data_IF_163599096497
#
_entry.id   IF_163599096497
#
_cell.length_a   1.000
_cell.length_b   1.000
_cell.length_c   1.000
_cell.angle_alpha   90.00
_cell.angle_beta   90.00
_cell.angle_gamma   90.00
#
_symmetry.space_group_name_H-M   'P 1'
#
loop_
_entity.id
_entity.type
_entity.pdbx_description
1 polymer ?
#
# COMPACT_ATOMS: atom_id res chain seq x y z
N UNK A 1 22.95 41.64 21.50
CA UNK A 1 21.61 40.59 21.49
C UNK A 1 21.64 39.57 20.29
N UNK A 2 22.17 38.58 20.74
CA UNK A 2 22.02 37.71 19.50
C UNK A 2 20.93 36.77 18.99
N UNK A 3 20.33 37.27 18.09
CA UNK A 3 19.49 36.49 16.91
C UNK A 3 19.64 35.32 17.17
N UNK A 4 18.37 34.46 17.66
CA UNK A 4 18.23 33.13 17.65
C UNK A 4 18.07 32.52 15.90
N UNK A 5 18.31 31.45 15.39
CA UNK A 5 18.55 31.11 14.09
C UNK A 5 16.84 30.94 13.89
N UNK A 6 16.15 31.11 12.90
CA UNK A 6 14.62 30.64 12.61
C UNK A 6 14.69 29.64 11.98
N UNK A 7 13.89 28.80 12.77
CA UNK A 7 13.88 27.04 12.74
C UNK A 7 13.27 26.78 11.01
N UNK A 8 14.36 27.18 9.86
CA UNK A 8 13.58 26.79 8.32
C UNK A 8 13.52 24.45 8.69
N UNK A 9 12.41 24.07 8.78
CA UNK A 9 12.39 22.85 8.95
C UNK A 9 10.84 22.38 8.09
N UNK A 10 10.18 23.33 7.20
CA UNK A 10 9.39 22.71 6.40
C UNK A 10 9.78 21.88 4.93
N UNK A 11 10.62 22.32 4.74
CA UNK A 11 11.45 21.37 2.93
C UNK A 11 11.79 20.12 3.27
N UNK A 12 12.95 20.01 4.22
CA UNK A 12 13.17 18.01 4.25
C UNK A 12 12.21 17.17 3.90
N UNK A 13 11.02 17.67 4.72
CA UNK A 13 10.17 16.36 4.81
C UNK A 13 9.72 16.56 3.55
N UNK A 14 8.74 17.82 2.65
CA UNK A 14 8.37 17.55 1.70
C UNK A 14 9.42 17.15 0.61
N UNK A 15 10.37 16.96 0.53
CA UNK A 15 11.33 15.98 -0.26
C UNK A 15 11.70 15.44 -0.04
N UNK A 16 11.48 14.36 1.26
CA UNK A 16 11.62 12.82 1.47
C UNK A 16 10.50 12.57 1.18
N UNK A 17 9.38 12.34 1.08
CA UNK A 17 7.97 12.00 0.97
C UNK A 17 7.93 12.08 -0.94
N UNK A 18 8.08 13.37 -1.55
CA UNK A 18 8.57 13.07 -3.14
C UNK A 18 9.53 12.07 -3.61
N UNK A 19 10.86 12.09 -2.98
CA UNK A 19 11.58 10.82 -3.07
C UNK A 19 11.10 9.53 -3.06
N UNK A 20 10.94 9.59 -1.87
CA UNK A 20 9.94 7.97 -1.34
C UNK A 20 8.72 7.71 -2.93
N UNK A 21 8.07 8.93 -3.26
CA UNK A 21 6.89 8.41 -4.52
C UNK A 21 7.94 8.32 -5.44
N UNK A 22 8.75 8.81 -6.23
CA UNK A 22 9.46 8.75 -6.92
C UNK A 22 10.37 7.23 -7.07
N UNK A 23 10.88 6.63 -5.82
CA UNK A 23 11.39 5.64 -5.74
C UNK A 23 10.58 4.32 -5.80
N UNK A 24 9.44 4.79 -4.98
CA UNK A 24 8.23 3.88 -5.58
C UNK A 24 7.95 3.51 -6.69
N UNK A 25 7.67 4.26 -7.64
CA UNK A 25 6.99 4.62 -8.40
C UNK A 25 7.96 3.39 -9.37
N UNK A 26 9.67 3.68 -9.59
CA UNK A 26 10.35 2.93 -10.12
C UNK A 26 10.50 1.86 -9.94
N UNK A 27 10.56 1.42 -8.92
CA UNK A 27 10.65 0.43 -8.12
C UNK A 27 9.69 -1.07 -8.20
N UNK A 28 8.48 -0.26 -8.45
CA UNK A 28 6.98 -0.71 -8.39
C UNK A 28 6.93 -0.87 -10.44
N UNK A 29 7.12 0.06 -11.23
CA UNK A 29 7.41 -0.25 -12.22
C UNK A 29 8.36 -1.34 -12.92
N UNK A 30 9.47 -1.52 -12.13
CA UNK A 30 10.81 -2.16 -12.31
C UNK A 30 10.06 -3.81 -12.01
N UNK A 31 9.25 -4.09 -10.80
CA UNK A 31 8.35 -5.19 -10.90
C UNK A 31 6.88 -5.41 -11.14
N UNK A 32 6.33 -4.75 -11.90
CA UNK A 32 5.49 -5.07 -13.05
C UNK A 32 6.24 -5.51 -14.27
N UNK A 33 7.51 -5.15 -14.49
CA UNK A 33 8.36 -5.09 -15.59
C UNK A 33 8.75 -6.84 -15.68
N UNK A 34 9.46 -7.00 -14.31
CA UNK A 34 10.44 -8.14 -14.37
C UNK A 34 8.97 -9.23 -13.97
N UNK A 35 8.00 -9.00 -13.62
CA UNK A 35 7.12 -10.27 -13.30
C UNK A 35 6.22 -11.14 -14.79
N UNK A 36 6.14 -9.96 -15.67
CA UNK A 36 6.08 -9.61 -17.33
C UNK A 36 7.12 -10.72 -18.11
N UNK A 37 8.30 -10.35 -17.77
CA UNK A 37 9.11 -10.97 -18.59
C UNK A 37 9.88 -12.48 -18.08
N UNK A 38 9.82 -12.72 -16.69
CA UNK A 38 10.31 -13.58 -15.98
C UNK A 38 9.39 -13.99 -14.95
N UNK A 39 7.98 -13.86 -14.95
CA UNK A 39 6.89 -14.88 -14.36
C UNK A 39 7.29 -14.42 -13.04
N UNK A 40 6.03 -15.33 -12.10
CA UNK A 40 5.79 -14.28 -10.43
C UNK A 40 6.74 -14.99 -9.84
N UNK A 41 7.24 -15.96 -10.07
CA UNK A 41 8.98 -16.13 -8.76
C UNK A 41 9.84 -15.13 -8.59
N UNK A 42 9.83 -14.30 -9.73
CA UNK A 42 11.55 -13.50 -10.24
C UNK A 42 10.81 -12.03 -9.89
N UNK A 43 9.31 -11.79 -9.62
CA UNK A 43 8.92 -10.91 -9.09
C UNK A 43 8.46 -11.08 -7.52
N UNK A 44 8.63 -11.38 -7.11
CA UNK A 44 8.30 -12.03 -5.68
C UNK A 44 9.77 -11.47 -4.75
N UNK A 45 11.04 -11.88 -5.80
CA UNK A 45 12.19 -11.58 -4.81
C UNK A 45 12.34 -10.19 -4.84
N UNK A 46 11.95 -9.67 -6.40
CA UNK A 46 12.02 -8.02 -6.45
C UNK A 46 10.99 -7.06 -5.85
N UNK A 47 10.14 -7.54 -5.03
CA UNK A 47 8.84 -7.37 -4.04
C UNK A 47 9.86 -7.44 -2.69
N UNK A 48 10.16 -8.53 -2.50
CA UNK A 48 10.93 -8.47 -1.06
C UNK A 48 12.25 -7.08 -0.70
N UNK A 49 13.15 -7.17 -2.54
CA UNK A 49 13.77 -6.29 -2.35
C UNK A 49 12.84 -4.76 -1.99
N UNK A 50 12.38 -4.56 -2.66
CA UNK A 50 11.24 -2.90 -2.54
C UNK A 50 11.21 -2.98 -1.33
N UNK A 51 10.47 -3.59 -0.64
CA UNK A 51 10.04 -3.11 0.58
C UNK A 51 11.25 -3.06 1.64
N UNK A 52 12.31 -3.62 1.92
CA UNK A 52 13.39 -3.36 2.57
C UNK A 52 13.99 -2.48 2.02
N UNK A 53 13.88 -1.69 0.29
CA UNK A 53 14.65 -0.86 0.31
C UNK A 53 14.04 0.47 0.69
N UNK A 54 12.41 0.56 0.24
CA UNK A 54 11.39 1.66 0.62
C UNK A 54 11.27 1.90 1.81
N UNK A 55 10.68 0.72 2.60
CA UNK A 55 10.17 0.61 4.15
C UNK A 55 11.09 0.51 4.99
N UNK A 56 12.31 0.14 4.47
CA UNK A 56 13.63 -0.28 5.51
C UNK A 56 13.27 -1.23 6.74
N UNK A 57 12.16 -2.13 6.20
CA UNK A 57 11.85 -3.58 6.58
C UNK A 57 11.63 -4.66 5.40
N UNK A 58 11.84 -5.74 6.38
CA UNK A 58 11.59 -7.16 5.12
C UNK A 58 9.98 -6.99 5.43
N UNK A 59 9.62 -7.61 4.12
CA UNK A 59 8.19 -7.80 3.50
C UNK A 59 7.17 -8.70 4.38
N UNK A 60 8.13 -9.60 4.47
CA UNK A 60 7.64 -10.68 5.31
C UNK A 60 7.22 -10.36 6.86
N UNK A 61 8.04 -9.42 7.54
CA UNK A 61 7.75 -8.84 9.01
C UNK A 61 6.68 -7.74 8.91
N UNK A 62 6.37 -7.12 7.23
CA UNK A 62 5.30 -6.31 7.45
C UNK A 62 3.94 -6.97 7.13
N UNK A 63 3.88 -8.30 6.48
CA UNK A 63 2.69 -8.82 5.95
C UNK A 63 2.41 -10.14 7.14
N UNK A 64 3.06 -10.30 8.19
CA UNK A 64 3.01 -11.34 9.23
C UNK A 64 2.25 -10.26 10.71
N UNK A 65 2.23 -9.38 10.71
CA UNK A 65 1.06 -8.60 11.30
C UNK A 65 -0.11 -8.14 11.07
N UNK A 66 -1.22 -7.67 11.69
CA UNK A 66 -3.06 -6.95 10.92
C UNK A 66 -1.91 -5.66 10.65
N UNK A 67 -3.27 -5.16 9.49
CA UNK A 67 -2.71 -4.31 9.02
C UNK A 67 -2.79 -2.46 9.73
N UNK A 68 -3.68 -3.14 10.70
CA UNK A 68 -3.71 -1.63 11.77
C UNK A 68 -1.86 -1.61 12.97
N UNK A 69 -1.40 -2.50 12.99
CA UNK A 69 -0.29 -2.95 13.59
C UNK A 69 0.76 -2.66 12.64
N UNK A 70 0.74 -2.93 11.23
CA UNK A 70 1.20 -2.61 10.66
C UNK A 70 1.62 -1.04 9.98
N UNK A 71 0.63 -0.44 9.94
CA UNK A 71 -0.03 0.93 9.62
C UNK A 71 0.87 1.62 10.95
N UNK A 72 0.56 1.20 12.09
CA UNK A 72 1.62 2.13 13.35
C UNK A 72 2.92 2.14 13.30
N UNK A 73 3.26 0.88 12.45
CA UNK A 73 4.72 0.98 12.89
C UNK A 73 5.32 1.10 11.51
N UNK A 74 5.11 1.06 9.89
CA UNK A 74 5.09 2.65 8.92
C UNK A 74 5.17 3.86 9.47
N UNK A 75 4.32 4.32 10.18
CA UNK A 75 3.60 5.77 11.14
C UNK A 75 3.52 6.99 10.05
N UNK A 76 3.33 6.45 8.75
CA UNK A 76 3.13 7.50 7.69
C UNK A 76 2.27 6.52 6.49
N UNK A 77 1.01 7.40 6.20
CA UNK A 77 0.17 7.27 5.06
C UNK A 77 0.69 6.55 3.92
N UNK A 78 1.63 7.56 3.35
CA UNK A 78 2.09 6.92 2.15
C UNK A 78 3.24 6.12 2.29
N UNK A 79 3.57 5.63 3.15
CA UNK A 79 4.39 4.33 3.44
C UNK A 79 2.87 3.02 3.57
N UNK A 80 2.18 3.23 3.89
CA UNK A 80 1.46 2.24 4.56
C UNK A 80 0.65 1.85 2.73
N UNK A 81 0.59 2.90 1.91
CA UNK A 81 0.09 2.78 0.52
C UNK A 81 0.94 2.06 -0.18
N UNK A 82 2.32 2.10 0.05
CA UNK A 82 3.00 1.80 -0.64
C UNK A 82 3.14 0.29 -0.50
N UNK A 83 3.00 0.23 0.80
CA UNK A 83 3.25 -1.57 1.40
C UNK A 83 1.57 -1.86 0.58
N UNK A 84 0.57 -1.94 0.35
CA UNK A 84 -0.44 -1.78 0.22
C UNK A 84 -0.53 -2.34 -1.33
N UNK A 85 -0.07 -1.41 -1.94
CA UNK A 85 0.48 -1.86 -3.68
C UNK A 85 1.33 -2.96 -3.92
N UNK A 86 2.46 -3.46 -3.19
CA UNK A 86 3.10 -4.87 -2.60
C UNK A 86 2.13 -5.56 -2.45
N UNK A 87 1.03 -5.64 -1.87
CA UNK A 87 0.51 -6.77 -1.19
C UNK A 87 -0.38 -7.28 -2.67
N UNK A 88 -0.95 -6.20 -2.97
CA UNK A 88 -1.48 -6.04 -4.07
C UNK A 88 -1.43 -6.85 -5.33
N UNK A 89 -0.26 -7.20 -5.34
CA UNK A 89 0.09 -7.01 -6.84
C UNK A 89 0.97 -8.59 -6.28
N UNK A 90 1.49 -8.79 -5.16
CA UNK A 90 1.55 -10.11 -4.67
C UNK A 90 0.16 -11.13 -5.26
N UNK A 91 -0.93 -10.71 -4.68
CA UNK A 91 -1.90 -11.09 -4.93
C UNK A 91 -2.22 -11.62 -5.83
N UNK A 92 -2.18 -10.77 -7.01
CA UNK A 92 -2.08 -10.62 -8.47
C UNK A 92 -1.18 -12.39 -9.14
N UNK A 93 0.10 -12.05 -8.33
CA UNK A 93 0.94 -13.18 -8.65
C UNK A 93 0.81 -14.61 -8.03
N UNK A 94 -0.04 -14.58 -7.15
CA UNK A 94 -0.72 -16.03 -6.57
C UNK A 94 -2.38 -16.17 -7.55
N UNK A 95 -2.52 -15.38 -8.04
CA UNK A 95 -3.65 -15.40 -8.71
C UNK A 95 -3.56 -16.34 -10.33
N UNK A 96 -2.11 -15.49 -10.85
CA UNK A 96 -1.35 -16.30 -12.14
C UNK A 96 -0.88 -17.14 -12.07
N UNK A 97 -0.75 -17.99 -10.69
CA UNK A 97 -0.51 -19.12 -10.47
C UNK A 97 -1.53 -20.35 -9.92
N UNK A 98 -2.58 -19.56 -10.05
CA UNK A 98 -3.98 -20.25 -10.05
C UNK A 98 -4.34 -20.55 -8.29
N UNK A 99 -3.52 -19.67 -7.35
CA UNK A 99 -3.83 -20.24 -6.43
C UNK A 99 -4.78 -18.91 -5.49
N UNK A 100 -6.07 -19.07 -6.14
CA UNK A 100 -7.00 -17.74 -5.90
C UNK A 100 -6.93 -17.71 -4.17
N UNK A 101 -6.87 -18.74 -3.37
CA UNK A 101 -6.98 -18.71 -2.03
C UNK A 101 -5.43 -17.63 -1.33
N UNK A 102 -4.86 -18.02 -1.65
CA UNK A 102 -3.52 -17.25 -1.44
C UNK A 102 -3.70 -15.38 -1.95
N UNK A 103 -4.44 -15.74 -3.10
CA UNK A 103 -4.43 -14.20 -4.05
C UNK A 103 -5.68 -13.56 -3.36
N UNK A 104 -6.83 -14.08 -2.70
CA UNK A 104 -7.70 -13.45 -2.10
C UNK A 104 -7.29 -12.95 -0.44
N UNK A 105 -6.13 -13.37 0.45
CA UNK A 105 -5.92 -13.29 1.52
C UNK A 105 -5.19 -11.99 1.17
N UNK A 106 -3.81 -11.85 0.51
CA UNK A 106 -3.24 -10.96 -0.07
C UNK A 106 -4.13 -9.95 -0.59
N UNK A 107 -5.17 -9.70 -1.35
CA UNK A 107 -6.30 -8.66 -1.62
C UNK A 107 -6.91 -7.88 -0.61
N UNK A 108 -7.50 -8.96 0.69
CA UNK A 108 -7.45 -8.57 1.44
C UNK A 108 -6.92 -7.84 2.71
N UNK A 109 -5.35 -8.13 2.81
CA UNK A 109 -4.74 -7.19 3.38
C UNK A 109 -4.20 -5.93 2.51
N UNK A 110 -4.07 -6.08 1.39
CA UNK A 110 -3.78 -4.70 0.30
C UNK A 110 -5.12 -3.65 0.83
N UNK A 111 -6.31 -4.25 0.63
CA UNK A 111 -7.42 -3.41 0.97
C UNK A 111 -7.60 -2.74 2.50
N UNK A 112 -7.41 -3.92 3.56
CA UNK A 112 -7.13 -3.43 5.08
C UNK A 112 -6.22 -1.87 5.15
N UNK A 113 -4.84 -2.60 4.75
CA UNK A 113 -3.96 -1.50 4.76
C UNK A 113 -4.30 0.15 3.95
N UNK A 114 -5.02 -0.25 3.13
CA UNK A 114 -5.66 0.70 2.31
C UNK A 114 -6.50 2.24 2.92
N UNK A 115 -7.27 1.04 3.81
CA UNK A 115 -8.04 1.54 4.67
C UNK A 115 -7.55 2.27 6.00
N UNK A 116 -6.04 2.20 6.38
CA UNK A 116 -5.25 2.41 7.49
C UNK A 116 -4.56 3.27 7.04
N UNK A 117 -4.23 3.13 5.71
CA UNK A 117 -3.70 4.96 4.91
C UNK A 117 -4.47 6.36 5.20
N UNK A 118 -5.89 5.55 5.27
CA UNK A 118 -7.18 6.60 5.11
C UNK A 118 -7.21 7.29 6.72
N UNK A 119 -7.25 6.63 7.24
CA UNK A 119 -7.38 6.44 8.92
C UNK A 119 -6.18 7.56 9.76
N UNK A 120 -4.89 7.00 9.17
CA UNK A 120 -3.72 8.03 8.93
C UNK A 120 -3.73 9.42 8.25
N UNK A 121 -4.96 10.14 7.65
CA UNK A 121 -5.34 11.24 6.80
C UNK A 121 -4.59 11.00 5.31
N UNK A 122 -4.05 9.76 4.70
CA UNK A 122 -3.65 9.18 3.60
C UNK A 122 -5.44 9.71 2.53
N UNK A 123 -4.72 9.92 1.12
CA UNK A 123 -5.63 10.73 0.15
C UNK A 123 -5.26 9.45 -1.06
N UNK A 124 -6.25 8.73 -1.51
CA UNK A 124 -6.13 7.30 -2.38
C UNK A 124 -6.52 8.30 -3.48
N UNK A 125 -5.42 8.60 -4.49
CA UNK A 125 -5.44 9.57 -5.40
C UNK A 125 -5.27 8.78 -6.94
N UNK A 126 -4.91 8.99 -8.03
CA UNK A 126 -5.01 8.44 -9.31
C UNK A 126 -4.98 7.01 -9.40
N UNK A 127 -3.73 6.16 -9.74
CA UNK A 127 -3.61 4.92 -9.46
C UNK A 127 -3.75 4.36 -8.38
N UNK A 128 -3.54 4.55 -7.07
CA UNK A 128 -3.87 4.13 -5.98
C UNK A 128 -5.51 3.68 -5.54
N UNK A 129 -6.68 4.75 -6.21
CA UNK A 129 -7.79 4.98 -6.18
C UNK A 129 -8.24 3.70 -6.89
N UNK A 130 -7.88 3.72 -8.11
CA UNK A 130 -8.14 2.45 -8.56
C UNK A 130 -8.01 1.58 -8.59
N UNK A 131 -6.76 1.05 -7.54
CA UNK A 131 -6.69 0.05 -7.27
C UNK A 131 -7.49 -0.53 -6.24
N UNK A 132 -7.57 0.49 -5.37
CA UNK A 132 -8.54 0.48 -4.09
C UNK A 132 -10.34 0.02 -4.73
N UNK A 133 -10.44 0.98 -5.51
CA UNK A 133 -11.26 0.30 -6.09
C UNK A 133 -11.76 -1.14 -6.76
N UNK A 134 -10.67 -1.42 -7.69
CA UNK A 134 -11.21 -2.96 -7.73
C UNK A 134 -10.98 -3.97 -7.22
N UNK A 135 -10.13 -3.67 -5.83
CA UNK A 135 -10.05 -4.79 -4.74
C UNK A 135 -11.12 -4.91 -4.15
N UNK A 136 -11.91 -3.66 -3.72
CA UNK A 136 -13.01 -3.36 -2.73
C UNK A 136 -14.20 -4.14 -3.82
N UNK A 137 -14.01 -4.29 -5.02
CA UNK A 137 -14.99 -5.14 -6.10
C UNK A 137 -15.32 -6.65 -6.28
N UNK A 138 -13.74 -6.61 -5.39
CA UNK A 138 -13.22 -8.50 -5.69
C UNK A 138 -13.35 -8.83 -4.22
N UNK A 139 -13.18 -8.41 -3.11
CA UNK A 139 -13.56 -8.91 -1.86
C UNK A 139 -14.44 -8.80 -1.43
N UNK A 140 -15.19 -9.60 -0.49
CA UNK A 140 -16.21 -9.73 -0.29
C UNK A 140 -16.32 -9.43 0.98
N UNK A 141 -16.64 -8.22 1.85
CA UNK A 141 -16.77 -7.64 2.74
C UNK A 141 -16.85 -7.86 4.21
N UNK A 142 -17.41 -9.81 4.03
CA UNK A 142 -17.78 -10.69 5.49
C UNK A 142 -15.97 -11.42 5.00
N UNK A 143 -15.23 -11.41 4.22
CA UNK A 143 -13.58 -11.75 4.56
C UNK A 143 -13.20 -10.57 5.23
N UNK A 144 -13.18 -9.43 5.31
CA UNK A 144 -12.46 -8.63 6.32
C UNK A 144 -13.13 -8.50 7.94
N UNK A 145 -12.16 -8.65 8.90
CA UNK A 145 -12.72 -8.21 10.26
C UNK A 145 -13.70 -6.91 10.31
N UNK A 146 -14.69 -7.27 11.28
CA UNK A 146 -15.74 -5.88 11.14
C UNK A 146 -15.33 -4.76 11.27
N UNK A 147 -14.27 -4.04 11.76
CA UNK A 147 -13.50 -2.84 11.95
C UNK A 147 -13.34 -2.42 10.67
N UNK A 148 -13.00 -3.10 9.38
CA UNK A 148 -12.52 -2.59 7.87
C UNK A 148 -14.07 -2.92 7.68
N UNK A 149 -15.06 -4.08 7.60
CA UNK A 149 -16.34 -3.76 7.33
C UNK A 149 -17.06 -2.45 7.52
N UNK A 150 -16.96 -1.72 8.58
CA UNK A 150 -17.43 -0.63 8.99
C UNK A 150 -16.45 0.45 8.67
N UNK A 151 -15.26 0.56 8.26
CA UNK A 151 -14.33 1.41 7.46
C UNK A 151 -15.09 1.58 6.00
N UNK A 152 -15.14 0.46 5.32
CA UNK A 152 -15.43 -0.21 4.09
C UNK A 152 -16.30 1.07 3.54
N UNK A 153 -17.56 0.16 4.94
CA UNK A 153 -18.98 0.86 4.48
C UNK A 153 -18.91 2.49 4.56
N UNK A 154 -17.95 3.42 5.41
CA UNK A 154 -18.25 4.75 5.53
C UNK A 154 -17.09 5.33 4.18
N UNK A 155 -16.30 4.43 3.73
CA UNK A 155 -15.72 4.29 2.56
C UNK A 155 -16.54 4.51 1.37
N UNK A 156 -17.52 3.99 1.61
CA UNK A 156 -18.49 4.03 -0.30
C UNK A 156 -19.49 5.50 0.26
N UNK A 157 -19.89 5.81 1.31
CA UNK A 157 -20.07 7.15 0.96
C UNK A 157 -19.90 8.40 0.46
N UNK A 158 -18.22 8.70 1.06
CA UNK A 158 -17.22 9.51 -0.06
C UNK A 158 -17.33 8.98 -0.93
N UNK A 159 -17.73 8.73 -2.05
CA UNK A 159 -17.55 8.69 -3.49
C UNK A 159 -18.67 9.20 -4.14
N UNK A 160 -18.87 10.68 -4.38
CA UNK A 160 -19.85 10.90 -5.44
C UNK A 160 -20.02 10.19 -6.49
N UNK A 161 -21.98 9.67 -6.66
CA UNK A 161 -22.43 9.28 -7.55
C UNK A 161 -22.10 9.83 -9.00
N UNK A 162 -21.60 9.64 -9.73
CA UNK A 162 -21.03 10.47 -11.39
C UNK A 162 -21.82 11.73 -11.36
N UNK A 163 -20.46 12.69 -11.77
CA UNK A 163 -20.76 13.79 -12.91
C UNK A 163 -20.42 13.41 -14.16
#
# INVERSE_FOLDING_TARGET
MAGLPERTVPVIRKDYLERLIEQFAAAFAALLKKRREQGPEAAQQLLRDTALDLLGMEYSALTLADAASTAKLLGHPRRVICLARLVAEEGEGFQEQGDGTRAALRWGLALELFLEARELGGQLEGEDAQVFKALKARIEPSLLSERYQQALARAQDDIPADS
#
